data_IF_866296336921
#
_entry.id   IF_866296336921
#
_cell.length_a   1.000
_cell.length_b   1.000
_cell.length_c   1.000
_cell.angle_alpha   90.00
_cell.angle_beta   90.00
_cell.angle_gamma   90.00
#
_symmetry.space_group_name_H-M   'P 1'
#
loop_
_entity.id
_entity.type
_entity.pdbx_description
1 polymer ?
#
# COMPACT_ATOMS: atom_id res chain seq x y z
N UNK A 1 -7.93 -21.71 -24.20
CA UNK A 1 -7.56 -20.98 -23.13
C UNK A 1 -8.94 -20.79 -22.40
N UNK A 2 -8.63 -21.59 -21.05
CA UNK A 2 -9.58 -21.10 -20.21
C UNK A 2 -9.60 -19.95 -19.73
N UNK A 3 -11.58 -19.79 -19.83
CA UNK A 3 -11.13 -17.86 -19.21
C UNK A 3 -10.39 -17.89 -17.99
N UNK A 4 -9.84 -16.55 -17.82
CA UNK A 4 -9.20 -16.20 -16.29
C UNK A 4 -10.68 -16.30 -15.13
N UNK A 5 -10.11 -17.34 -14.12
CA UNK A 5 -11.64 -16.68 -12.88
C UNK A 5 -11.75 -15.80 -12.58
N UNK A 6 -12.46 -15.24 -12.16
CA UNK A 6 -13.24 -13.89 -12.27
C UNK A 6 -12.91 -13.24 -10.87
N UNK A 7 -12.60 -14.02 -9.96
CA UNK A 7 -11.56 -13.49 -9.11
C UNK A 7 -10.28 -12.94 -9.37
N UNK A 8 -9.61 -13.54 -10.67
CA UNK A 8 -8.28 -12.83 -10.30
C UNK A 8 -7.70 -12.00 -11.73
N UNK A 9 -9.76 -11.61 -12.11
CA UNK A 9 -9.31 -10.29 -13.48
C UNK A 9 -9.24 -8.96 -12.85
N UNK A 10 -9.01 -8.36 -13.94
CA UNK A 10 -8.48 -6.84 -13.28
C UNK A 10 -9.43 -5.76 -13.02
N UNK A 11 -9.34 -4.68 -12.75
CA UNK A 11 -10.92 -3.96 -12.49
C UNK A 11 -11.00 -3.33 -13.64
N UNK A 12 -10.53 -3.28 -14.77
CA UNK A 12 -10.61 -2.92 -16.20
C UNK A 12 -11.38 -4.11 -16.86
N UNK A 13 -11.15 -5.15 -16.84
CA UNK A 13 -11.85 -6.26 -17.25
C UNK A 13 -13.01 -6.68 -16.79
N UNK A 14 -13.07 -6.55 -15.24
CA UNK A 14 -14.53 -6.45 -14.82
C UNK A 14 -15.36 -5.62 -14.92
N UNK A 15 -14.69 -4.09 -14.84
CA UNK A 15 -15.53 -2.96 -15.80
C UNK A 15 -15.99 -3.11 -17.13
N UNK A 16 -15.43 -3.60 -17.86
CA UNK A 16 -15.76 -3.99 -19.37
C UNK A 16 -16.92 -5.17 -19.39
N UNK A 17 -16.71 -5.80 -18.60
CA UNK A 17 -17.82 -7.01 -18.72
C UNK A 17 -19.03 -6.06 -17.64
N UNK A 18 -18.91 -5.67 -16.90
CA UNK A 18 -20.50 -4.88 -16.23
C UNK A 18 -20.98 -3.90 -17.11
N UNK A 19 -19.70 -3.07 -17.83
CA UNK A 19 -20.83 -1.67 -18.78
C UNK A 19 -21.79 -2.72 -19.93
N UNK A 20 -20.65 -3.66 -20.32
CA UNK A 20 -21.57 -4.76 -21.76
C UNK A 20 -22.95 -5.40 -20.72
N UNK A 21 -22.66 -5.30 -20.12
CA UNK A 21 -24.02 -6.26 -19.13
C UNK A 21 -23.84 -7.90 -18.87
N UNK A 22 -22.46 -8.93 -19.06
CA UNK A 22 -22.50 -10.12 -19.17
C UNK A 22 -22.11 -10.06 -17.42
N UNK A 23 -21.89 -9.61 -17.11
CA UNK A 23 -21.23 -9.26 -15.21
C UNK A 23 -22.33 -8.59 -14.95
N UNK A 24 -23.19 -8.72 -13.63
CA UNK A 24 -23.76 -8.40 -12.69
C UNK A 24 -22.83 -7.50 -11.81
N UNK A 25 -22.97 -6.53 -10.97
CA UNK A 25 -21.75 -6.13 -9.74
C UNK A 25 -22.64 -6.80 -8.59
N UNK A 26 -23.79 -7.09 -8.64
CA UNK A 26 -24.40 -8.21 -7.76
C UNK A 26 -23.34 -9.35 -7.25
N UNK A 27 -23.65 -9.88 -8.69
CA UNK A 27 -22.76 -11.66 -9.10
C UNK A 27 -21.32 -11.37 -8.69
N UNK A 28 -20.62 -10.19 -9.15
CA UNK A 28 -19.45 -10.16 -9.00
C UNK A 28 -18.89 -9.88 -7.53
N UNK A 29 -20.20 -9.52 -6.52
CA UNK A 29 -20.18 -9.01 -5.22
C UNK A 29 -20.05 -10.28 -4.52
N UNK A 30 -21.29 -11.17 -4.50
CA UNK A 30 -21.93 -12.89 -4.24
C UNK A 30 -20.28 -13.40 -4.82
N UNK A 31 -20.22 -13.15 -5.72
CA UNK A 31 -18.61 -14.21 -6.04
C UNK A 31 -17.56 -14.04 -4.64
N UNK A 32 -17.17 -12.75 -4.58
CA UNK A 32 -16.05 -12.25 -3.77
C UNK A 32 -16.19 -12.31 -2.23
N UNK A 33 -18.01 -12.34 -2.17
CA UNK A 33 -18.14 -12.52 -0.45
C UNK A 33 -17.75 -13.79 -0.38
N UNK A 34 -18.30 -15.06 -1.10
CA UNK A 34 -17.78 -16.25 -1.07
C UNK A 34 -16.46 -16.45 -1.04
N UNK A 35 -15.70 -16.00 -1.79
CA UNK A 35 -14.51 -16.35 -1.86
C UNK A 35 -13.90 -15.71 -0.83
N UNK A 36 -13.86 -14.82 0.18
CA UNK A 36 -13.92 -14.10 1.29
C UNK A 36 -13.74 -15.08 2.84
N UNK A 37 -15.17 -15.40 2.58
CA UNK A 37 -15.95 -16.15 3.88
C UNK A 37 -15.08 -17.75 4.02
N UNK A 38 -14.81 -18.03 2.60
CA UNK A 38 -13.75 -19.34 2.28
C UNK A 38 -12.20 -19.33 2.85
N UNK A 39 -11.87 -18.18 2.67
CA UNK A 39 -10.31 -18.16 3.16
C UNK A 39 -9.98 -17.49 3.92
N UNK A 40 -10.72 -16.60 4.56
CA UNK A 40 -10.56 -15.92 5.94
C UNK A 40 -10.48 -16.28 7.04
N UNK A 41 -10.99 -17.68 6.90
CA UNK A 41 -10.43 -18.15 8.01
C UNK A 41 -9.11 -18.59 8.47
N UNK A 42 -8.88 -18.88 7.37
CA UNK A 42 -7.21 -19.40 7.76
C UNK A 42 -6.06 -17.68 7.14
N UNK A 43 -6.70 -16.73 6.27
CA UNK A 43 -6.29 -15.99 6.17
C UNK A 43 -5.63 -14.61 6.70
N UNK A 44 -7.04 -14.59 7.49
CA UNK A 44 -7.15 -13.63 8.42
C UNK A 44 -7.33 -11.64 7.80
N UNK A 45 -7.16 -11.65 6.40
CA UNK A 45 -7.32 -11.03 5.78
C UNK A 45 -8.67 -9.26 6.33
N UNK A 46 -9.21 -10.05 6.69
CA UNK A 46 -10.17 -8.63 7.27
C UNK A 46 -11.01 -8.81 8.76
N UNK A 47 -10.79 -7.69 8.86
CA UNK A 47 -11.71 -7.38 10.19
C UNK A 47 -12.60 -7.54 10.38
N UNK A 48 -13.71 -7.01 9.08
CA UNK A 48 -15.06 -7.31 9.18
C UNK A 48 -15.55 -7.29 7.64
N UNK A 49 -16.38 -7.77 7.77
CA UNK A 49 -16.83 -7.67 6.46
C UNK A 49 -18.69 -7.85 6.58
N UNK A 50 -18.74 -6.83 6.44
CA UNK A 50 -20.70 -6.70 6.43
C UNK A 50 -21.30 -7.14 5.46
N UNK A 51 -21.38 -8.01 5.38
CA UNK A 51 -22.42 -9.15 3.69
C UNK A 51 -23.45 -8.53 3.29
N UNK A 52 -24.50 -8.43 4.45
CA UNK A 52 -26.01 -7.63 4.09
C UNK A 52 -25.51 -6.39 3.56
N UNK A 53 -24.78 -5.48 3.77
CA UNK A 53 -24.73 -4.18 3.21
C UNK A 53 -23.96 -4.12 2.27
N UNK A 54 -22.86 -5.19 1.92
CA UNK A 54 -22.20 -4.62 0.60
C UNK A 54 -23.15 -5.45 -0.41
N UNK A 55 -23.99 -6.37 0.00
CA UNK A 55 -24.99 -7.03 -1.28
C UNK A 55 -25.63 -6.07 -1.86
N UNK A 56 -26.67 -4.92 -1.10
CA UNK A 56 -27.41 -3.77 -0.72
C UNK A 56 -26.72 -2.78 -1.60
N UNK A 57 -25.50 -2.59 -1.29
CA UNK A 57 -24.72 -1.61 -2.03
C UNK A 57 -24.39 -2.10 -3.63
N UNK A 58 -24.50 -2.92 -3.92
CA UNK A 58 -23.87 -3.68 -4.95
C UNK A 58 -25.54 -3.30 -6.03
N UNK A 59 -26.87 -4.48 -5.69
CA UNK A 59 -27.82 -4.01 -5.89
C UNK A 59 -27.85 -2.40 -6.26
N UNK A 60 -27.67 -1.73 -5.30
CA UNK A 60 -27.76 -0.07 -5.33
C UNK A 60 -26.72 0.22 -6.92
N UNK A 61 -25.50 -0.27 -7.10
CA UNK A 61 -25.32 0.38 -8.16
C UNK A 61 -25.33 -0.54 -9.37
N UNK A 62 -25.55 -1.44 -9.43
CA UNK A 62 -26.61 -2.06 -10.72
C UNK A 62 -27.69 -1.95 -11.31
N UNK A 63 -28.53 -0.84 -10.19
CA UNK A 63 -29.60 -0.17 -10.74
C UNK A 63 -29.64 1.16 -11.05
N UNK A 64 -28.73 1.80 -10.87
CA UNK A 64 -28.20 2.99 -11.03
C UNK A 64 -27.37 3.04 -12.34
N UNK A 65 -26.86 1.44 -12.65
CA UNK A 65 -26.02 1.73 -13.96
C UNK A 65 -27.32 1.62 -14.99
N UNK A 66 -28.06 0.63 -14.60
CA UNK A 66 -29.40 0.03 -15.62
C UNK A 66 -30.41 1.54 -15.68
N UNK A 67 -30.40 2.06 -15.03
CA UNK A 67 -31.03 3.28 -15.30
C UNK A 67 -30.36 4.28 -16.19
N UNK A 68 -28.90 4.30 -16.37
CA UNK A 68 -28.38 4.74 -17.35
C UNK A 68 -27.51 6.08 -16.43
N UNK A 69 -27.69 5.65 -15.56
CA UNK A 69 -26.51 6.56 -14.58
C UNK A 69 -25.39 5.76 -14.04
N UNK A 70 -24.30 6.17 -14.85
CA UNK A 70 -22.95 5.48 -15.33
C UNK A 70 -21.85 6.31 -14.39
N UNK A 71 -21.26 5.79 -13.55
CA UNK A 71 -20.25 6.81 -12.92
C UNK A 71 -18.46 6.86 -13.11
N UNK A 72 -18.27 5.30 -14.34
CA UNK A 72 -17.53 5.70 -14.95
C UNK A 72 -17.20 4.02 -15.13
N UNK A 73 -15.40 3.93 -15.11
CA UNK A 73 -14.43 2.86 -15.12
C UNK A 73 -14.58 2.31 -13.46
N UNK A 74 -14.91 2.56 -12.47
CA UNK A 74 -15.04 1.92 -11.39
C UNK A 74 -16.30 1.55 -10.75
N UNK A 75 -17.43 1.81 -11.67
CA UNK A 75 -19.04 1.97 -11.17
C UNK A 75 -19.19 0.13 -10.60
N UNK A 76 -19.82 0.00 -9.82
CA UNK A 76 -20.35 -1.74 -9.44
C UNK A 76 -18.99 -2.39 -8.85
N UNK A 77 -17.95 -1.65 -9.31
CA UNK A 77 -16.22 -2.80 -8.67
C UNK A 77 -16.09 -2.80 -7.10
N UNK A 78 -15.92 -3.81 -6.44
CA UNK A 78 -16.22 -3.97 -5.28
C UNK A 78 -14.43 -3.73 -4.22
N UNK A 79 -14.23 -2.92 -3.45
CA UNK A 79 -13.51 -2.47 -2.88
C UNK A 79 -13.18 -2.65 -1.42
N UNK A 80 -11.66 -3.37 -0.65
CA UNK A 80 -11.82 -3.21 1.11
C UNK A 80 -11.01 -1.64 1.57
N UNK A 81 -11.16 -1.61 2.72
CA UNK A 81 -10.40 -0.32 2.89
C UNK A 81 -9.73 -1.28 4.50
N UNK A 82 -8.44 -0.55 4.59
CA UNK A 82 -7.65 -1.29 5.87
C UNK A 82 -8.56 -0.35 7.16
N UNK A 83 -8.29 -1.10 8.51
CA UNK A 83 -9.40 -0.56 9.39
C UNK A 83 -8.53 0.36 10.09
N UNK A 84 -7.97 1.36 9.49
CA UNK A 84 -7.26 3.15 9.62
C UNK A 84 -8.21 3.65 9.19
N UNK A 85 -9.07 3.14 8.43
CA UNK A 85 -9.99 4.07 7.60
C UNK A 85 -11.19 4.77 7.72
N UNK A 86 -11.90 5.58 8.17
CA UNK A 86 -13.32 5.46 8.38
C UNK A 86 -14.30 5.53 7.14
N UNK A 87 -15.03 4.46 7.56
CA UNK A 87 -16.41 4.24 7.09
C UNK A 87 -17.71 4.16 7.99
N UNK A 88 -18.91 5.38 7.21
CA UNK A 88 -19.92 5.60 8.26
C UNK A 88 -20.68 4.69 8.36
N UNK A 89 -21.09 4.29 10.02
CA UNK A 89 -21.71 3.45 10.65
C UNK A 89 -20.60 1.66 10.89
N UNK A 90 -19.64 1.87 10.41
CA UNK A 90 -18.96 0.32 10.41
C UNK A 90 -17.78 0.94 11.62
N UNK A 91 -16.98 0.25 12.42
CA UNK A 91 -16.46 0.35 13.29
C UNK A 91 -14.89 0.78 12.94
N UNK A 92 -13.89 1.18 13.40
CA UNK A 92 -12.13 1.77 12.89
C UNK A 92 -11.82 1.45 14.69
N UNK A 93 -11.06 0.40 14.24
CA UNK A 93 -10.69 -0.40 15.48
C UNK A 93 -8.79 0.19 15.17
N UNK A 94 -8.57 0.46 14.02
CA UNK A 94 -7.27 0.66 14.26
C UNK A 94 -6.22 -0.16 14.60
N UNK A 95 -6.82 -1.48 14.10
CA UNK A 95 -5.93 -2.65 14.73
C UNK A 95 -5.67 -2.92 16.28
N UNK A 96 -6.43 -2.54 17.44
CA UNK A 96 -6.86 -2.42 18.22
C UNK A 96 -8.47 -2.53 18.93
N UNK A 97 -8.20 -3.74 19.88
CA UNK A 97 -9.51 -3.62 20.84
C UNK A 97 -9.68 -2.18 21.67
N UNK A 98 -8.66 -1.40 21.82
CA UNK A 98 -9.21 -0.30 22.72
C UNK A 98 -9.81 0.40 21.89
N UNK A 99 -10.09 0.53 20.72
CA UNK A 99 -11.60 0.80 19.37
C UNK A 99 -11.92 -0.25 18.86
N UNK A 100 -12.27 -1.31 20.07
CA UNK A 100 -13.26 -2.10 19.10
C UNK A 100 -14.77 -1.52 18.88
N UNK A 101 -14.96 -0.82 19.75
CA UNK A 101 -16.33 -0.41 19.56
C UNK A 101 -16.80 1.05 18.79
N UNK A 102 -15.51 1.49 18.47
CA UNK A 102 -15.32 2.99 17.77
C UNK A 102 -16.40 3.17 16.56
N UNK A 103 -17.32 3.43 16.49
CA UNK A 103 -18.75 3.05 15.47
C UNK A 103 -18.02 4.78 14.68
N UNK A 104 -17.84 4.76 13.77
CA UNK A 104 -17.90 6.23 13.49
C UNK A 104 -18.98 6.68 12.54
N UNK A 105 -18.99 8.22 12.43
CA UNK A 105 -20.31 8.85 11.56
C UNK A 105 -20.50 8.94 10.30
N UNK A 106 -19.01 9.03 10.33
CA UNK A 106 -18.96 9.97 8.48
C UNK A 106 -17.98 8.86 7.97
N UNK A 107 -17.67 9.18 6.37
CA UNK A 107 -16.81 8.28 5.35
C UNK A 107 -15.75 9.25 5.82
N UNK A 108 -14.48 8.63 5.71
CA UNK A 108 -12.81 9.11 5.39
C UNK A 108 -13.15 9.61 3.83
N UNK A 109 -12.99 11.04 3.55
CA UNK A 109 -12.74 11.54 2.10
C UNK A 109 -12.69 10.65 0.75
N UNK A 110 -11.64 9.77 0.95
CA UNK A 110 -10.58 8.96 -0.15
C UNK A 110 -11.99 7.66 0.01
N UNK A 111 -12.72 7.45 0.89
CA UNK A 111 -13.45 6.33 0.89
C UNK A 111 -14.82 6.81 0.18
N UNK A 112 -15.33 8.05 0.18
CA UNK A 112 -16.30 9.54 -0.36
C UNK A 112 -16.38 9.22 -1.67
N UNK A 113 -14.98 9.75 -2.05
CA UNK A 113 -14.39 9.94 -3.48
C UNK A 113 -14.71 8.38 -4.14
N UNK A 114 -14.44 7.47 -3.48
CA UNK A 114 -14.67 5.91 -4.01
C UNK A 114 -15.93 5.57 -4.32
N UNK A 115 -16.47 5.65 -3.38
CA UNK A 115 -18.05 5.66 -3.76
C UNK A 115 -18.78 6.37 -4.54
N UNK A 116 -18.02 7.65 -4.43
CA UNK A 116 -18.84 8.72 -5.93
C UNK A 116 -18.79 8.19 -7.14
N UNK A 117 -17.27 7.28 -7.28
CA UNK A 117 -16.94 6.76 -8.33
C UNK A 117 -17.67 5.40 -8.83
N UNK A 118 -18.71 5.34 -8.03
CA UNK A 118 -19.58 4.18 -8.29
C UNK A 118 -18.85 2.37 -7.45
N UNK A 119 -17.71 2.70 -6.92
CA UNK A 119 -17.66 1.34 -5.95
C UNK A 119 -17.90 0.97 -5.22
N UNK A 120 -18.22 -0.43 -4.55
CA UNK A 120 -19.03 -1.07 -3.85
C UNK A 120 -17.86 -1.44 -3.01
N UNK A 121 -18.16 -1.08 -1.47
CA UNK A 121 -17.50 -1.01 -0.17
C UNK A 121 -17.80 -3.17 -0.07
N UNK A 122 -16.25 -3.94 -0.21
CA UNK A 122 -16.81 -5.61 0.54
C UNK A 122 -16.64 -5.28 2.19
N UNK A 123 -15.37 -4.71 2.30
CA UNK A 123 -15.30 -5.08 3.88
C UNK A 123 -13.90 -3.65 4.39
N UNK A 124 -13.78 -4.03 5.73
CA UNK A 124 -12.36 -3.75 6.40
C UNK A 124 -11.03 -4.62 6.72
N UNK A 125 -10.30 -4.38 5.97
CA UNK A 125 -9.03 -5.25 5.90
C UNK A 125 -7.92 -4.84 7.27
N UNK A 126 -7.50 -6.26 7.89
CA UNK A 126 -7.03 -6.07 9.14
C UNK A 126 -5.70 -5.34 8.76
N UNK A 127 -5.02 -5.14 10.05
CA UNK A 127 -3.75 -3.99 9.96
C UNK A 127 -3.39 -4.22 11.44
N UNK A 128 -1.75 -3.97 11.39
CA UNK A 128 -1.00 -3.65 12.62
C UNK A 128 -1.45 -2.86 13.36
N UNK A 129 -1.48 -3.07 15.19
CA UNK A 129 -2.19 -2.09 15.95
C UNK A 129 -1.44 -0.68 15.23
N UNK A 130 -2.66 0.69 15.25
CA UNK A 130 -2.27 1.75 15.08
C UNK A 130 -1.34 1.98 13.97
N UNK A 131 -1.34 0.79 12.46
CA UNK A 131 -0.54 1.45 11.28
C UNK A 131 1.35 1.39 11.70
N UNK A 132 1.73 0.94 13.18
CA UNK A 132 2.96 1.07 13.65
C UNK A 132 3.74 -0.30 13.44
N UNK A 133 3.95 -1.40 12.47
CA UNK A 133 4.67 -2.19 12.11
C UNK A 133 5.08 -2.67 10.73
N UNK A 134 6.22 -2.92 10.37
CA UNK A 134 6.31 -3.52 9.08
C UNK A 134 5.84 -4.96 8.52
N UNK A 135 6.44 -5.81 9.73
CA UNK A 135 6.04 -7.48 9.08
C UNK A 135 4.51 -7.41 9.09
N UNK A 136 3.43 -6.85 9.76
CA UNK A 136 2.28 -7.47 9.58
C UNK A 136 1.85 -7.50 10.37
N UNK A 137 2.29 -8.11 11.58
CA UNK A 137 1.88 -8.55 13.01
C UNK A 137 0.74 -8.05 13.54
N UNK A 138 -0.06 -9.00 14.42
CA UNK A 138 -1.26 -8.07 15.06
C UNK A 138 -1.43 -9.15 16.18
N UNK A 139 -0.93 -8.57 17.97
CA UNK A 139 -1.32 -9.77 18.53
C UNK A 139 -3.26 -9.35 19.10
N UNK A 140 -3.64 -8.44 18.75
CA UNK A 140 -5.03 -8.19 19.19
C UNK A 140 -5.88 -8.80 18.51
N UNK A 141 -6.00 -8.81 16.70
CA UNK A 141 -7.19 -9.47 16.12
C UNK A 141 -6.19 -10.78 15.35
N UNK A 142 -5.31 -11.18 15.44
CA UNK A 142 -4.90 -11.93 14.59
C UNK A 142 -3.95 -11.41 13.49
N UNK A 143 -2.80 -11.98 13.00
CA UNK A 143 -2.03 -11.73 12.02
C UNK A 143 -2.40 -12.16 10.85
N UNK A 144 -2.63 -11.28 10.11
CA UNK A 144 -2.77 -12.08 8.52
C UNK A 144 -1.88 -13.36 8.11
N UNK A 145 -2.37 -14.05 6.88
CA UNK A 145 -1.01 -15.03 6.85
C UNK A 145 -0.69 -14.48 4.91
N UNK A 146 0.11 -14.53 4.73
CA UNK A 146 0.92 -14.81 3.47
C UNK A 146 0.15 -15.43 2.53
N UNK A 147 -0.17 -15.10 1.69
CA UNK A 147 -1.25 -16.39 0.79
C UNK A 147 -0.14 -17.25 -0.23
N UNK A 148 1.28 -17.07 0.16
CA UNK A 148 2.19 -17.72 -1.09
C UNK A 148 2.65 -18.63 -0.50
N UNK A 149 2.14 -18.96 0.98
CA UNK A 149 3.04 -20.25 2.03
C UNK A 149 2.00 -20.96 2.86
N UNK A 150 1.91 -21.90 2.64
CA UNK A 150 0.98 -22.74 3.58
C UNK A 150 1.56 -22.66 5.29
N UNK A 151 2.85 -22.45 5.32
CA UNK A 151 2.97 -22.41 6.99
C UNK A 151 3.27 -20.53 6.71
N UNK A 152 2.35 -20.39 8.35
CA UNK A 152 1.87 -18.71 8.35
C UNK A 152 3.84 -18.15 8.04
N UNK A 153 3.38 -17.16 7.23
CA UNK A 153 4.88 -15.95 6.83
C UNK A 153 4.22 -14.95 6.71
N UNK A 154 4.87 -13.97 7.40
CA UNK A 154 4.25 -12.58 6.97
C UNK A 154 3.96 -11.92 6.26
N UNK A 155 2.69 -11.19 6.43
CA UNK A 155 2.13 -10.80 4.65
C UNK A 155 2.92 -9.46 4.12
N UNK A 156 3.64 -8.87 5.53
CA UNK A 156 4.26 -7.17 5.44
C UNK A 156 3.29 -6.07 5.94
N UNK A 157 2.83 -5.42 6.07
CA UNK A 157 2.33 -3.95 6.93
C UNK A 157 3.00 -2.79 6.87
N UNK A 158 2.09 -1.62 7.29
CA UNK A 158 0.82 -2.20 8.37
C UNK A 158 -0.21 -2.83 7.73
N UNK A 159 -0.61 -2.21 6.24
CA UNK A 159 -1.56 -2.63 5.62
C UNK A 159 -1.90 -4.28 4.99
N UNK A 160 -1.75 -4.92 6.45
CA UNK A 160 -1.71 -6.66 6.10
C UNK A 160 -2.44 -7.43 5.37
N UNK A 161 -3.57 -7.17 6.04
CA UNK A 161 -4.63 -7.38 5.22
C UNK A 161 -5.77 -6.73 4.08
N UNK A 162 -4.67 -6.11 3.62
CA UNK A 162 -4.95 -5.07 2.06
C UNK A 162 -4.18 -5.58 1.18
N UNK A 163 -2.56 -6.30 1.42
CA UNK A 163 -2.15 -7.10 0.72
C UNK A 163 -2.75 -8.35 0.27
N UNK A 164 -2.86 -8.69 2.09
CA UNK A 164 -3.67 -10.43 1.29
C UNK A 164 -4.76 -10.93 0.91
N UNK A 165 -5.62 -9.96 0.86
CA UNK A 165 -7.16 -9.81 0.14
C UNK A 165 -6.86 -9.41 -1.26
N UNK A 166 -6.00 -8.93 -1.87
CA UNK A 166 -5.92 -8.66 -2.77
C UNK A 166 -4.93 -9.84 -3.70
N UNK A 167 -3.73 -10.49 -2.92
CA UNK A 167 -3.28 -11.42 -3.40
C UNK A 167 -3.83 -12.56 -3.29
N UNK A 168 -4.80 -12.85 -2.85
CA UNK A 168 -5.65 -14.18 -2.45
C UNK A 168 -7.06 -14.25 -3.32
N UNK A 169 -7.59 -13.07 -3.99
CA UNK A 169 -8.38 -12.84 -5.17
C UNK A 169 -9.75 -12.35 -4.24
N UNK A 170 -9.85 -11.97 -2.73
CA UNK A 170 -10.56 -11.69 -2.41
C UNK A 170 -11.74 -10.27 -2.33
N UNK A 171 -10.73 -9.68 -3.22
CA UNK A 171 -10.81 -8.16 -3.49
C UNK A 171 -10.44 -7.54 -4.54
N UNK A 172 -10.70 -6.97 -5.62
CA UNK A 172 -9.98 -6.37 -6.83
C UNK A 172 -8.73 -5.87 -6.28
N UNK A 173 -8.95 -5.13 -5.55
CA UNK A 173 -8.49 -3.71 -4.56
C UNK A 173 -8.73 -3.38 -3.38
N UNK A 174 -8.00 -2.59 -2.75
CA UNK A 174 -7.74 -2.60 -1.10
C UNK A 174 -6.80 -1.20 -1.01
N UNK A 175 -7.66 -0.54 -0.45
CA UNK A 175 -6.99 0.95 0.40
C UNK A 175 -6.01 0.33 1.59
N UNK A 176 -4.54 1.09 1.46
CA UNK A 176 -3.42 0.98 2.08
C UNK A 176 -3.37 2.46 2.79
N UNK A 177 -2.27 2.34 3.98
CA UNK A 177 -1.38 3.88 4.19
C UNK A 177 -0.11 3.40 4.08
N UNK A 178 0.97 4.24 3.89
CA UNK A 178 1.90 4.38 3.46
C UNK A 178 2.75 5.75 4.66
N UNK A 179 3.57 5.22 5.45
CA UNK A 179 4.66 6.18 6.44
C UNK A 179 5.78 6.02 5.78
N UNK A 180 5.85 4.42 5.73
CA UNK A 180 7.50 3.85 6.38
C UNK A 180 7.26 2.89 5.24
N UNK A 181 6.56 2.32 4.21
CA UNK A 181 6.42 1.17 3.26
C UNK A 181 5.62 0.68 3.47
N UNK A 182 3.99 1.32 4.09
CA UNK A 182 2.88 0.36 4.31
C UNK A 182 2.16 -0.04 3.37
N UNK A 183 2.12 0.44 2.50
CA UNK A 183 1.35 -0.05 1.33
C UNK A 183 2.40 -0.88 -0.17
N UNK A 184 3.93 -0.27 -0.15
CA UNK A 184 4.78 -1.07 -0.48
C UNK A 184 5.50 -2.32 -0.27
N UNK A 185 5.58 -2.65 1.01
CA UNK A 185 5.80 -3.88 1.94
C UNK A 185 4.80 -4.95 1.63
N UNK A 186 3.40 -4.57 1.88
CA UNK A 186 2.60 -5.66 2.03
C UNK A 186 2.72 -5.75 0.30
N UNK A 187 2.51 -5.31 -0.48
CA UNK A 187 2.39 -5.25 -1.83
C UNK A 187 3.46 -6.37 -2.76
N UNK A 188 4.79 -5.99 -2.15
CA UNK A 188 5.88 -6.74 -2.52
C UNK A 188 5.84 -8.21 -1.99
N UNK A 189 5.90 -8.03 -0.41
CA UNK A 189 5.58 -9.85 0.05
C UNK A 189 4.38 -10.43 -0.42
N UNK A 190 3.14 -9.66 -0.83
CA UNK A 190 2.26 -10.72 -1.41
C UNK A 190 2.02 -10.51 -3.22
N UNK A 191 2.77 -10.04 -3.49
CA UNK A 191 3.07 -10.22 -5.36
C UNK A 191 2.11 -9.60 -6.26
N UNK A 192 1.47 -8.46 -4.91
CA UNK A 192 0.27 -7.09 -5.91
C UNK A 192 1.26 -6.03 -6.32
N UNK A 193 0.50 -4.61 -6.72
CA UNK A 193 1.32 -3.91 -7.17
C UNK A 193 0.99 -3.02 -6.12
N UNK A 194 1.49 -1.82 -5.30
CA UNK A 194 1.11 -0.79 -4.45
C UNK A 194 1.72 0.37 -4.63
N UNK A 195 1.08 1.54 -4.53
CA UNK A 195 1.34 2.78 -4.96
C UNK A 195 1.31 3.39 -3.39
N UNK A 196 2.63 4.08 -3.51
CA UNK A 196 2.70 4.98 -2.29
C UNK A 196 2.49 6.41 -3.04
N UNK A 197 1.78 7.10 -2.67
CA UNK A 197 1.50 8.12 -3.08
C UNK A 197 2.37 9.53 -2.58
N UNK A 198 2.86 10.70 -2.82
CA UNK A 198 3.40 12.12 -2.27
C UNK A 198 2.15 12.45 -1.27
N UNK A 199 2.59 12.85 -0.08
CA UNK A 199 2.10 13.11 0.96
C UNK A 199 1.52 14.37 0.59
N UNK A 200 -0.36 15.03 0.88
CA UNK A 200 -0.80 16.06 0.10
C UNK A 200 -1.23 15.61 -1.45
N UNK A 201 -1.60 14.45 -1.59
CA UNK A 201 -1.75 14.19 -3.39
C UNK A 201 -3.40 13.42 -2.95
N UNK A 202 -3.75 13.28 -1.57
CA UNK A 202 -4.83 12.25 -1.01
C UNK A 202 -5.31 12.59 0.27
N UNK A 203 -6.94 12.94 0.21
CA UNK A 203 -6.76 13.26 1.39
C UNK A 203 -6.89 12.41 2.58
N UNK A 204 -6.26 12.63 3.91
CA UNK A 204 -6.25 12.04 4.95
C UNK A 204 -7.25 12.37 5.86
N UNK A 205 -8.38 12.92 5.41
CA UNK A 205 -9.18 13.36 6.35
C UNK A 205 -10.41 12.22 6.83
N UNK A 206 -10.18 11.86 7.71
CA UNK A 206 -10.95 10.15 8.01
C UNK A 206 -10.23 9.17 8.32
N UNK A 207 -8.78 9.12 8.34
CA UNK A 207 -7.93 7.98 8.42
C UNK A 207 -7.10 8.58 9.62
N UNK A 208 -6.97 7.27 10.91
CA UNK A 208 -6.70 7.06 11.69
C UNK A 208 -5.08 7.68 11.70
N UNK A 209 -4.45 8.95 11.82
CA UNK A 209 -3.02 9.20 11.85
C UNK A 209 -1.75 8.31 12.82
N UNK A 210 -1.13 7.77 11.46
CA UNK A 210 0.45 7.83 12.48
C UNK A 210 1.30 8.81 12.46
N UNK A 211 1.69 9.71 11.36
CA UNK A 211 2.40 10.84 11.11
C UNK A 211 1.26 11.83 10.22
N UNK A 212 1.44 12.66 10.42
CA UNK A 212 0.66 14.10 10.00
C UNK A 212 1.64 14.42 8.83
N UNK A 213 3.30 14.15 9.21
CA UNK A 213 4.88 14.51 8.30
C UNK A 213 4.63 13.40 6.82
N UNK A 214 4.49 12.44 6.76
CA UNK A 214 4.53 11.09 6.31
C UNK A 214 3.67 10.27 6.09
N UNK A 215 2.41 10.44 6.39
CA UNK A 215 1.47 9.35 6.51
C UNK A 215 1.23 9.61 4.84
N UNK A 216 0.67 8.88 4.02
CA UNK A 216 0.28 8.78 2.26
C UNK A 216 -0.64 7.60 2.21
N UNK A 217 -1.95 7.56 1.85
CA UNK A 217 -2.94 6.82 1.56
C UNK A 217 -2.51 6.12 -0.53
N UNK A 218 -2.85 5.51 -0.29
CA UNK A 218 -2.37 4.96 -1.55
C UNK A 218 -3.53 3.21 -1.83
N UNK A 219 -3.19 2.68 -3.10
CA UNK A 219 -4.12 1.42 -3.04
C UNK A 219 -3.33 0.11 -3.24
N UNK A 220 -3.65 -0.82 -3.19
CA UNK A 220 -3.05 -2.07 -3.04
C UNK A 220 -3.55 -2.64 -4.71
N UNK A 221 -3.42 -3.01 -5.47
CA UNK A 221 -4.10 -3.79 -6.88
C UNK A 221 -3.31 -5.20 -7.65
N UNK A 222 -3.72 -5.58 -8.33
CA UNK A 222 -3.32 -6.83 -8.93
C UNK A 222 -2.38 -6.17 -10.39
N UNK A 223 -3.18 -5.26 -10.85
CA UNK A 223 -2.29 -4.14 -12.07
C UNK A 223 -2.34 -2.64 -11.85
N UNK A 224 -1.05 -2.18 -12.97
CA UNK A 224 -0.60 -0.94 -12.26
C UNK A 224 -1.61 0.00 -13.00
N UNK A 225 -2.59 -0.37 -13.94
CA UNK A 225 -3.82 0.52 -14.93
C UNK A 225 -4.47 0.25 -13.84
N UNK A 226 -5.29 -0.91 -13.22
CA UNK A 226 -5.95 -0.87 -11.87
C UNK A 226 -5.51 0.62 -10.97
N UNK A 227 -4.43 0.04 -10.40
CA UNK A 227 -4.25 1.60 -9.43
C UNK A 227 -3.52 3.04 -9.85
N UNK A 228 -3.81 3.16 -11.45
CA UNK A 228 -3.97 4.42 -11.89
C UNK A 228 -5.36 4.68 -11.84
N UNK A 229 -6.12 3.71 -12.03
CA UNK A 229 -7.68 4.43 -12.17
C UNK A 229 -8.22 4.99 -10.84
N UNK A 230 -7.86 3.93 -9.76
CA UNK A 230 -8.29 4.12 -8.29
C UNK A 230 -7.31 5.50 -7.85
N UNK A 231 -5.63 5.43 -8.00
CA UNK A 231 -5.30 6.72 -7.96
C UNK A 231 -6.13 7.87 -8.56
N UNK A 232 -6.93 7.52 -9.71
CA UNK A 232 -7.09 9.13 -10.40
C UNK A 232 -8.21 9.58 -9.82
N UNK A 233 -9.37 8.49 -9.18
CA UNK A 233 -10.41 8.64 -8.45
C UNK A 233 -10.32 8.99 -6.82
N UNK A 234 -9.41 8.81 -6.43
CA UNK A 234 -9.26 9.00 -4.89
C UNK A 234 -8.04 10.43 -4.84
N UNK A 235 -7.54 11.15 -5.60
CA UNK A 235 -6.45 12.36 -5.52
C UNK A 235 -7.74 13.65 -5.49
N UNK A 236 -6.73 14.40 -4.72
CA UNK A 236 -7.16 16.27 -5.29
C UNK A 236 -7.40 16.81 -4.15
N UNK A 237 -7.69 18.17 -3.68
CA UNK A 237 -7.50 19.02 -2.99
C UNK A 237 -9.03 18.40 -1.91
N UNK A 238 -8.93 18.45 -0.37
CA UNK A 238 -9.80 18.53 0.41
C UNK A 238 -9.73 19.35 1.48
N UNK A 239 -11.00 20.40 1.43
CA UNK A 239 -10.78 21.21 2.48
C UNK A 239 -10.73 21.05 3.94
N UNK A 240 -11.06 19.58 4.31
CA UNK A 240 -10.48 18.93 5.54
C UNK A 240 -9.33 18.33 5.90
N UNK A 241 -8.42 18.75 4.37
CA UNK A 241 -7.09 18.07 4.88
C UNK A 241 -6.17 19.09 4.39
N UNK A 242 -5.81 20.09 4.94
CA UNK A 242 -5.28 21.33 4.60
C UNK A 242 -3.78 20.80 3.87
N UNK A 243 -3.32 19.40 4.06
CA UNK A 243 -2.04 18.99 3.05
C UNK A 243 -2.75 18.93 2.06
N UNK A 244 -3.29 19.01 1.42
CA UNK A 244 -4.25 18.57 0.06
C UNK A 244 -3.86 20.08 -0.99
N UNK A 245 -4.01 20.50 -0.01
CA UNK A 245 -4.07 22.86 -0.95
C UNK A 245 -3.52 22.93 -1.94
N UNK A 246 -2.39 22.16 -2.53
CA UNK A 246 -1.21 22.04 -3.41
C UNK A 246 -1.55 20.70 -4.20
N UNK A 247 -2.60 19.83 -4.05
CA UNK A 247 -2.62 18.46 -5.04
C UNK A 247 -3.24 19.00 -5.96
N UNK A 248 -2.11 18.32 -7.14
CA UNK A 248 -2.57 18.60 -8.47
C UNK A 248 -3.71 17.79 -9.43
N UNK A 249 -4.58 18.21 -10.02
CA UNK A 249 -5.60 17.85 -10.99
C UNK A 249 -4.62 17.15 -12.34
N UNK A 250 -3.57 17.06 -12.49
CA UNK A 250 -3.13 16.24 -13.63
C UNK A 250 -3.96 15.02 -13.59
N UNK A 251 -4.23 14.77 -14.96
CA UNK A 251 -4.36 13.60 -15.06
C UNK A 251 -3.59 12.45 -15.59
N UNK A 252 -3.53 11.18 -14.41
CA UNK A 252 -2.22 10.73 -14.53
C UNK A 252 -3.11 9.34 -15.80
N UNK A 253 -3.70 9.34 -16.21
CA UNK A 253 -4.29 8.33 -17.51
C UNK A 253 -3.76 9.03 -18.65
N UNK A 254 -3.36 10.26 -18.98
CA UNK A 254 -2.73 11.09 -19.85
C UNK A 254 -1.21 10.57 -20.14
N UNK A 255 -0.57 10.14 -21.34
CA UNK A 255 0.33 9.49 -21.65
C UNK A 255 0.70 8.12 -20.84
N UNK A 256 0.25 7.40 -20.21
CA UNK A 256 0.24 6.23 -19.26
C UNK A 256 0.45 5.28 -20.02
N UNK A 257 -0.01 5.05 -21.28
CA UNK A 257 0.32 3.92 -22.45
C UNK A 257 1.47 4.47 -23.24
N UNK A 258 2.24 5.11 -22.97
CA UNK A 258 2.99 5.81 -23.98
C UNK A 258 4.57 4.96 -24.01
N UNK A 259 4.35 3.96 -23.01
CA UNK A 259 6.05 3.36 -22.94
C UNK A 259 7.06 4.25 -22.34
N UNK A 260 8.60 3.54 -22.52
CA UNK A 260 9.50 3.53 -21.44
C UNK A 260 10.69 4.20 -22.37
N UNK A 261 10.40 4.47 -23.93
CA UNK A 261 11.44 5.16 -25.22
C UNK A 261 12.03 6.43 -24.57
N UNK A 262 13.59 6.19 -24.54
CA UNK A 262 13.66 7.24 -24.12
C UNK A 262 13.42 8.35 -23.01
N UNK A 263 13.20 7.37 -22.00
CA UNK A 263 13.34 7.98 -20.62
C UNK A 263 14.42 7.24 -19.74
N UNK A 264 14.88 8.33 -19.36
CA UNK A 264 15.73 7.94 -18.26
C UNK A 264 16.22 7.73 -16.74
N UNK A 265 16.09 6.41 -16.80
CA UNK A 265 16.13 5.36 -15.46
C UNK A 265 17.49 5.21 -15.01
N UNK A 266 17.23 5.04 -13.14
CA UNK A 266 18.35 5.00 -12.80
C UNK A 266 18.38 3.83 -12.16
N UNK A 267 19.17 2.76 -11.79
CA UNK A 267 19.42 2.12 -10.31
C UNK A 267 19.74 2.85 -9.46
N UNK A 268 19.43 2.87 -8.37
CA UNK A 268 19.88 3.82 -6.94
C UNK A 268 21.12 2.78 -6.58
N UNK A 269 22.04 3.33 -6.15
CA UNK A 269 23.24 2.74 -5.29
C UNK A 269 22.96 2.89 -4.17
N UNK A 270 24.19 2.16 -3.25
CA UNK A 270 24.09 2.49 -1.70
C UNK A 270 23.30 1.65 -0.91
N UNK A 271 22.99 1.64 0.22
CA UNK A 271 21.63 1.10 1.14
C UNK A 271 20.78 0.30 0.26
N UNK A 272 20.34 -0.06 -0.64
CA UNK A 272 19.22 -0.04 -1.31
C UNK A 272 19.73 -1.82 -1.37
N UNK A 273 20.86 -2.17 -1.41
CA UNK A 273 21.45 -3.53 -2.13
C UNK A 273 22.62 -3.99 -0.92
N UNK A 274 22.71 -3.40 0.43
CA UNK A 274 23.15 -3.93 1.58
C UNK A 274 22.59 -4.96 2.16
N UNK A 275 23.31 -6.32 2.58
CA UNK A 275 22.68 -7.53 2.80
C UNK A 275 21.45 -7.58 2.53
N UNK A 276 21.23 -7.62 1.20
CA UNK A 276 19.92 -7.72 0.26
C UNK A 276 20.30 -9.22 -0.50
N UNK A 277 18.82 -10.31 -0.31
CA UNK A 277 18.78 -11.41 -0.56
C UNK A 277 19.67 -11.87 -2.22
N UNK A 278 19.89 -12.40 -2.09
CA UNK A 278 20.59 -12.76 -3.71
C UNK A 278 19.65 -12.53 -4.95
N UNK A 279 18.73 -13.67 -4.84
CA UNK A 279 17.24 -13.73 -5.08
C UNK A 279 16.54 -12.37 -5.73
N UNK A 280 16.67 -11.21 -4.54
CA UNK A 280 15.98 -10.25 -4.74
C UNK A 280 16.60 -9.30 -5.65
N UNK A 281 18.17 -9.26 -5.49
CA UNK A 281 19.39 -8.37 -6.31
C UNK A 281 19.18 -8.88 -7.58
N UNK A 282 18.97 -10.37 -7.86
CA UNK A 282 19.05 -10.87 -9.00
C UNK A 282 17.53 -10.25 -10.04
N UNK A 283 16.70 -10.30 -9.27
CA UNK A 283 15.46 -10.34 -10.10
C UNK A 283 15.56 -8.60 -10.18
N UNK A 284 15.88 -8.21 -9.45
CA UNK A 284 15.25 -6.08 -10.02
C UNK A 284 16.48 -6.14 -10.67
N UNK A 285 18.05 -6.62 -10.38
CA UNK A 285 18.95 -5.94 -11.69
C UNK A 285 18.38 -6.58 -13.13
N UNK A 286 17.92 -7.53 -13.51
CA UNK A 286 17.19 -8.06 -14.58
C UNK A 286 15.69 -6.88 -15.15
N UNK A 287 15.21 -6.63 -14.04
CA UNK A 287 13.88 -5.29 -14.57
C UNK A 287 14.79 -3.92 -15.52
N UNK A 288 15.90 -3.68 -14.83
CA UNK A 288 16.64 -2.85 -15.79
C UNK A 288 16.47 -3.02 -16.82
N UNK A 289 17.30 -4.50 -17.35
CA UNK A 289 17.66 -4.93 -18.85
C UNK A 289 16.67 -4.70 -19.28
N UNK A 290 15.07 -5.02 -18.65
CA UNK A 290 13.91 -5.39 -19.63
C UNK A 290 13.53 -4.07 -19.75
N UNK A 291 13.98 -2.65 -19.22
CA UNK A 291 13.14 -1.66 -19.56
C UNK A 291 14.04 -1.42 -20.47
N UNK A 292 15.64 -1.37 -20.67
CA UNK A 292 16.63 -1.28 -21.64
C UNK A 292 16.04 -1.75 -22.86
N UNK A 293 15.07 -2.72 -22.95
CA UNK A 293 14.68 -3.41 -23.93
C UNK A 293 14.00 -2.66 -24.51
N UNK A 294 12.96 -2.45 -23.32
CA UNK A 294 11.80 -1.37 -23.99
C UNK A 294 12.49 0.06 -24.78
N UNK A 295 13.15 0.80 -24.65
CA UNK A 295 14.09 1.92 -25.50
C UNK A 295 14.38 3.03 -24.13
N UNK A 296 14.36 2.62 -22.62
CA UNK A 296 14.60 3.62 -21.52
C UNK A 296 16.11 3.31 -21.78
N UNK A 297 16.70 4.45 -21.00
CA UNK A 297 18.12 4.63 -20.66
C UNK A 297 18.28 4.28 -19.48
N UNK A 298 19.13 3.07 -18.86
CA UNK A 298 19.24 2.96 -17.66
C UNK A 298 20.62 2.63 -17.21
N UNK A 299 20.99 3.81 -16.58
CA UNK A 299 22.26 3.67 -15.56
C UNK A 299 22.13 3.60 -14.11
N UNK A 300 23.31 3.78 -13.58
CA UNK A 300 23.26 3.60 -11.88
C UNK A 300 23.28 5.14 -11.43
N UNK A 301 23.18 5.03 -10.27
CA UNK A 301 23.01 6.75 -9.93
C UNK A 301 23.61 6.12 -8.26
N UNK A 302 24.84 7.04 -7.61
CA UNK A 302 25.00 7.27 -6.15
C UNK A 302 23.82 8.25 -6.13
N UNK A 303 23.05 7.54 -4.84
CA UNK A 303 21.86 8.33 -4.09
C UNK A 303 21.92 8.71 -3.31
N UNK A 304 23.18 9.08 -2.89
CA UNK A 304 23.90 9.44 -1.22
C UNK A 304 22.48 9.95 -0.36
N UNK A 305 21.54 11.13 -0.70
CA UNK A 305 20.47 11.14 -0.21
C UNK A 305 19.87 9.86 0.77
N UNK A 306 19.64 8.58 -0.05
CA UNK A 306 19.44 7.58 0.79
C UNK A 306 19.82 7.26 1.40
N UNK A 307 21.61 7.30 1.70
CA UNK A 307 22.56 6.96 2.62
C UNK A 307 21.97 7.76 4.11
N UNK A 308 21.70 9.00 3.99
CA UNK A 308 21.76 10.58 4.68
C UNK A 308 20.22 10.50 5.34
N UNK A 309 19.17 9.93 4.70
CA UNK A 309 17.64 9.57 5.47
C UNK A 309 17.69 8.58 6.70
N UNK A 310 18.53 7.16 5.65
CA UNK A 310 18.65 6.17 6.92
C UNK A 310 19.80 6.70 8.00
N UNK A 311 21.08 7.64 7.91
CA UNK A 311 21.10 7.74 8.62
C UNK A 311 20.84 8.43 9.70
N UNK A 312 19.92 9.34 9.30
CA UNK A 312 19.21 9.91 10.23
C UNK A 312 18.50 9.79 11.07
N UNK A 313 18.34 9.72 12.46
CA UNK A 313 17.34 9.46 13.01
C UNK A 313 15.87 10.05 13.65
N UNK A 314 16.25 11.04 12.23
CA UNK A 314 14.92 11.75 11.94
C UNK A 314 13.66 10.91 12.20
N UNK A 315 13.51 9.82 11.15
CA UNK A 315 12.54 8.86 10.67
C UNK A 315 12.03 8.66 12.16
N UNK A 316 12.74 7.65 12.94
CA UNK A 316 12.23 6.86 14.08
C UNK A 316 11.49 8.39 15.11
N UNK A 317 12.19 9.31 15.34
CA UNK A 317 11.43 10.31 16.09
C UNK A 317 10.06 11.16 15.44
N UNK A 318 10.45 10.98 14.31
CA UNK A 318 9.19 12.13 13.30
C UNK A 318 8.24 11.49 13.57
N UNK A 319 7.81 9.86 13.63
CA UNK A 319 7.40 9.28 13.24
C UNK A 319 6.84 9.32 15.55
N UNK A 320 7.35 9.01 15.83
CA UNK A 320 7.20 8.36 17.00
C UNK A 320 6.31 9.63 17.87
N UNK A 321 7.08 11.00 17.76
CA UNK A 321 6.43 11.82 18.68
C UNK A 321 5.38 12.20 17.97
N UNK A 322 4.92 12.57 16.58
CA UNK A 322 3.94 12.51 16.19
C UNK A 322 2.43 11.31 16.65
N UNK A 323 2.72 10.34 16.32
CA UNK A 323 1.94 9.51 16.91
C UNK A 323 1.75 9.41 18.37
N UNK A 324 2.78 9.45 19.31
CA UNK A 324 2.67 9.73 20.76
C UNK A 324 1.67 10.76 20.87
N UNK A 325 1.57 12.14 20.74
CA UNK A 325 1.27 13.56 20.66
C UNK A 325 -0.57 12.86 20.44
N UNK A 326 -0.68 12.53 19.18
CA UNK A 326 -1.94 12.07 18.62
C UNK A 326 -2.78 10.79 20.12
N UNK A 327 -1.96 9.43 20.13
CA UNK A 327 -2.81 8.88 20.79
C UNK A 327 -3.01 9.28 22.71
N UNK A 328 -2.22 10.35 22.72
CA UNK A 328 -2.06 11.23 24.13
C UNK A 328 -3.12 11.61 23.90
N UNK A 329 -3.67 12.86 23.29
CA UNK A 329 -5.10 13.03 22.83
C UNK A 329 -6.56 12.44 22.79
N UNK A 330 -5.91 11.71 21.78
CA UNK A 330 -7.40 10.77 21.95
C UNK A 330 -7.55 9.29 22.67
N UNK A 331 -6.49 8.99 23.15
CA UNK A 331 -7.07 8.32 24.18
C UNK A 331 -6.28 7.76 25.14
N UNK A 332 -5.59 9.07 25.85
CA UNK A 332 -4.99 9.10 27.09
C UNK A 332 -3.78 8.19 27.22
N UNK A 333 -3.22 8.03 28.40
CA UNK A 333 -2.02 7.76 28.96
C UNK A 333 -2.04 5.78 29.13
N UNK A 334 -3.00 5.37 28.17
CA UNK A 334 -3.17 3.74 28.23
C UNK A 334 -2.54 3.39 27.48
N UNK A 335 -0.94 3.57 27.01
CA UNK A 335 0.14 2.50 26.66
C UNK A 335 0.39 1.52 27.01
N UNK A 336 0.14 1.33 28.30
CA UNK A 336 0.36 -0.50 28.87
C UNK A 336 -0.82 -1.10 28.17
N UNK A 337 -1.71 -0.94 28.11
CA UNK A 337 -2.89 -1.70 26.95
C UNK A 337 -2.29 -2.01 25.91
N UNK A 338 -1.53 -1.70 24.92
CA UNK A 338 -1.18 -1.62 24.04
C UNK A 338 -0.13 -2.85 23.58
N UNK A 339 0.03 -3.33 22.26
CA UNK A 339 0.58 -4.36 21.41
C UNK A 339 2.51 -3.76 22.03
N UNK A 340 3.17 -4.75 22.86
CA UNK A 340 4.50 -3.97 22.93
C UNK A 340 5.29 -4.10 21.97
N UNK A 341 5.23 -4.54 20.82
CA UNK A 341 5.73 -4.28 19.62
C UNK A 341 5.69 -2.53 18.62
N UNK A 342 4.12 -2.23 19.55
CA UNK A 342 3.81 -0.77 19.22
C UNK A 342 4.18 0.66 19.95
N UNK A 343 3.56 -0.38 21.33
CA UNK A 343 3.94 0.73 22.44
C UNK A 343 5.62 1.09 22.75
N UNK A 344 6.28 0.30 22.69
CA UNK A 344 7.73 0.44 23.34
C UNK A 344 8.35 1.59 22.08
N UNK A 345 8.11 1.74 20.84
CA UNK A 345 8.33 2.67 19.72
C UNK A 345 7.84 3.76 20.15
N UNK A 346 6.77 3.62 20.39
CA UNK A 346 6.06 4.92 20.39
C UNK A 346 6.54 5.94 21.52
N UNK A 347 6.99 5.45 22.81
CA UNK A 347 7.21 5.64 23.80
C UNK A 347 8.81 6.26 23.78
N UNK A 348 9.43 6.11 22.64
CA UNK A 348 10.66 6.48 22.72
C UNK A 348 10.85 8.15 22.51
N UNK A 349 9.95 8.47 22.02
CA UNK A 349 9.11 9.71 21.99
C UNK A 349 9.14 10.48 23.10
N UNK A 350 8.68 10.01 23.97
CA UNK A 350 8.21 10.75 25.45
C UNK A 350 9.11 11.81 25.44
N UNK A 351 9.95 11.42 25.86
CA UNK A 351 11.12 12.82 26.41
C UNK A 351 11.72 13.29 25.52
N UNK A 352 11.29 13.40 24.01
CA UNK A 352 12.08 14.02 23.47
C UNK A 352 11.51 15.70 23.54
N UNK A 353 12.54 16.47 23.34
CA UNK A 353 12.45 17.87 23.16
C UNK A 353 11.35 18.49 21.90
N UNK A 354 11.35 19.43 22.41
CA UNK A 354 10.55 20.31 20.98
C UNK A 354 11.74 20.91 20.23
N UNK A 355 13.00 20.88 20.54
CA UNK A 355 14.09 21.48 19.89
C UNK A 355 14.57 19.93 18.78
N UNK A 356 14.69 18.82 19.52
CA UNK A 356 14.97 17.38 18.78
C UNK A 356 14.09 17.29 17.98
N UNK A 357 12.91 17.27 18.05
CA UNK A 357 11.20 17.27 16.76
C UNK A 357 11.81 18.72 15.74
N UNK A 358 12.22 19.60 16.37
CA UNK A 358 12.21 20.86 15.02
C UNK A 358 13.26 20.68 14.20
N UNK A 359 14.55 20.18 14.92
CA UNK A 359 15.80 19.57 14.21
C UNK A 359 15.47 18.47 12.95
N UNK A 360 14.78 17.98 13.53
CA UNK A 360 14.21 16.58 12.97
C UNK A 360 14.00 16.71 11.18
N UNK A 361 12.62 17.64 11.54
CA UNK A 361 11.61 18.14 10.62
C UNK A 361 12.46 19.30 9.49
N UNK A 362 13.15 19.93 10.39
CA UNK A 362 14.29 20.71 8.98
C UNK A 362 14.98 19.99 8.34
N UNK A 363 15.87 18.30 9.17
CA UNK A 363 16.57 17.86 8.65
C UNK A 363 15.90 16.82 7.28
N UNK A 364 14.86 16.49 7.41
CA UNK A 364 13.37 16.17 6.57
C UNK A 364 13.52 16.89 5.34
N UNK A 365 12.90 18.51 5.82
CA UNK A 365 12.83 19.04 4.32
C UNK A 365 13.95 19.31 3.96
N UNK A 366 15.14 19.64 4.43
CA UNK A 366 16.35 20.01 3.43
C UNK A 366 16.64 18.38 2.68
N UNK A 367 16.70 17.39 3.04
CA UNK A 367 16.50 16.51 2.67
C UNK A 367 15.79 16.10 1.73
N UNK A 368 14.23 16.42 1.62
CA UNK A 368 13.71 16.57 0.57
C UNK A 368 13.98 17.29 -0.72
N UNK A 369 14.28 18.74 -0.29
CA UNK A 369 14.73 19.51 -1.37
C UNK A 369 15.95 18.79 -2.11
N UNK A 370 16.98 18.42 -1.52
CA UNK A 370 18.00 18.01 -2.17
C UNK A 370 17.82 16.64 -2.96
N UNK A 371 17.27 15.52 -2.47
CA UNK A 371 16.78 14.61 -3.87
C UNK A 371 15.91 15.37 -4.37
N UNK A 372 15.28 16.00 -4.66
CA UNK A 372 14.37 16.93 -5.78
C UNK A 372 15.46 17.13 -6.84
N UNK A 373 16.65 17.80 -6.29
CA UNK A 373 17.56 18.49 -6.81
C UNK A 373 18.31 17.56 -7.49
N UNK A 374 18.83 16.72 -7.06
CA UNK A 374 19.33 15.11 -7.65
C UNK A 374 18.43 14.12 -8.80
N UNK A 375 17.34 14.22 -8.30
CA UNK A 375 16.16 13.85 -9.12
C UNK A 375 15.68 14.58 -10.70
N UNK A 376 16.34 15.57 -10.69
CA UNK A 376 16.03 16.64 -12.10
C UNK A 376 16.27 16.01 -13.12
N UNK A 377 17.80 15.06 -13.22
CA UNK A 377 18.06 14.91 -14.49
C UNK A 377 17.16 13.40 -14.72
N UNK A 378 16.61 12.68 -14.04
CA UNK A 378 16.33 11.50 -14.02
C UNK A 378 14.80 11.92 -13.93
N UNK A 379 14.13 10.22 -14.72
CA UNK A 379 12.34 10.53 -14.40
C UNK A 379 12.13 9.35 -13.41
N UNK A 380 12.95 8.13 -13.37
CA UNK A 380 12.77 7.15 -12.48
C UNK A 380 13.78 6.72 -11.80
N UNK A 381 13.66 5.98 -10.40
CA UNK A 381 14.93 5.27 -9.75
C UNK A 381 14.19 4.27 -9.46
N UNK A 382 15.14 3.08 -9.73
CA UNK A 382 14.84 1.57 -9.68
C UNK A 382 15.59 1.09 -8.47
N UNK A 383 15.01 0.10 -7.77
CA UNK A 383 15.63 -0.52 -6.72
C UNK A 383 14.82 -1.75 -5.77
N UNK A 384 15.46 -2.39 -4.62
CA UNK A 384 14.17 -3.43 -4.65
C UNK A 384 13.36 -2.96 -3.39
N UNK A 385 12.28 -3.49 -3.30
CA UNK A 385 10.96 -3.04 -2.71
C UNK A 385 11.56 -2.95 -1.23
N UNK A 386 11.86 -4.85 -0.59
CA UNK A 386 12.92 -5.07 0.88
C UNK A 386 13.51 -5.48 0.48
N UNK A 387 14.58 -5.76 1.32
CA UNK A 387 15.71 -5.99 0.97
C UNK A 387 15.64 -7.85 1.70
N UNK A 388 14.64 -8.62 2.20
CA UNK A 388 14.23 -9.91 2.44
C UNK A 388 13.22 -10.13 1.92
N UNK A 389 12.64 -11.22 1.65
CA UNK A 389 11.56 -11.93 1.36
C UNK A 389 10.72 -12.33 2.63
N UNK A 390 9.48 -12.94 2.20
CA UNK A 390 8.90 -13.01 3.09
C UNK A 390 9.58 -13.98 4.19
N UNK A 391 8.92 -13.74 5.80
CA UNK A 391 10.13 -15.06 6.50
C UNK A 391 8.67 -15.85 7.35
N UNK A 392 8.94 -16.81 8.09
CA UNK A 392 8.10 -17.46 9.00
C UNK A 392 7.44 -16.30 10.11
N UNK A 393 6.04 -16.53 10.65
CA UNK A 393 6.04 -15.53 11.81
C UNK A 393 6.88 -15.67 13.02
N UNK A 394 6.50 -17.20 13.05
CA UNK A 394 7.70 -17.60 14.40
C UNK A 394 8.94 -16.83 14.27
N UNK A 395 9.55 -17.18 13.35
CA UNK A 395 11.29 -16.39 13.23
C UNK A 395 10.79 -15.06 13.58
N UNK A 396 9.74 -14.18 13.03
CA UNK A 396 9.50 -12.80 13.38
C UNK A 396 9.10 -12.21 14.24
N UNK A 397 8.56 -13.11 15.26
CA UNK A 397 7.65 -12.90 16.13
C UNK A 397 8.09 -13.39 17.61
N UNK A 398 9.76 -14.20 17.35
CA UNK A 398 10.25 -14.79 18.83
C UNK A 398 10.54 -14.13 19.63
N UNK A 399 10.81 -12.95 19.69
CA UNK A 399 10.96 -11.65 21.09
C UNK A 399 10.56 -10.45 20.30
N UNK A 400 10.42 -9.53 21.26
CA UNK A 400 10.09 -8.03 21.01
C UNK A 400 11.51 -7.55 20.22
N UNK A 401 12.50 -8.01 20.81
CA UNK A 401 13.79 -7.70 20.14
C UNK A 401 13.88 -7.98 18.86
N UNK A 402 13.76 -9.43 18.83
CA UNK A 402 13.47 -10.44 17.65
C UNK A 402 12.97 -9.43 16.31
N UNK A 403 11.75 -8.80 16.39
CA UNK A 403 10.71 -8.48 16.35
C UNK A 403 11.11 -6.97 15.38
N UNK A 404 12.09 -6.60 16.65
CA UNK A 404 12.18 -4.77 16.14
C UNK A 404 13.61 -5.04 14.97
N UNK A 405 14.35 -6.17 15.16
CA UNK A 405 15.45 -6.30 13.78
C UNK A 405 14.41 -6.26 12.80
N UNK A 406 13.68 -7.65 12.64
CA UNK A 406 12.98 -7.86 11.12
C UNK A 406 12.31 -6.56 11.03
N UNK A 407 11.24 -5.93 11.92
CA UNK A 407 10.89 -4.82 11.40
C UNK A 407 11.66 -3.53 10.63
N UNK A 408 12.94 -3.71 11.13
CA UNK A 408 13.80 -2.08 10.62
C UNK A 408 14.49 -2.62 9.28
N UNK A 409 14.47 -4.12 9.33
CA UNK A 409 15.03 -4.73 7.64
C UNK A 409 13.88 -4.75 7.17
N UNK A 410 12.54 -5.06 7.00
CA UNK A 410 11.40 -5.10 5.73
C UNK A 410 11.19 -3.75 5.47
N UNK A 411 11.42 -2.62 6.62
CA UNK A 411 10.81 -1.24 6.41
C UNK A 411 12.46 -0.35 5.85
N UNK A 412 13.37 -0.26 5.83
CA UNK A 412 14.57 -0.12 5.57
C UNK A 412 14.57 0.18 3.69
N UNK A 413 14.56 0.21 2.71
CA UNK A 413 14.43 0.44 1.98
C UNK A 413 13.45 1.37 1.32
N UNK A 414 11.80 1.43 2.16
CA UNK A 414 10.74 2.33 1.78
C UNK A 414 10.65 3.00 2.51
N UNK A 415 11.33 3.03 3.62
CA UNK A 415 11.72 4.48 4.36
C UNK A 415 11.72 5.64 3.50
N UNK A 416 13.35 5.35 2.86
CA UNK A 416 14.19 6.14 1.73
C UNK A 416 12.46 7.06 1.17
N UNK A 417 11.65 6.08 0.20
CA UNK A 417 11.08 7.72 -0.36
C UNK A 417 9.89 8.22 0.64
N UNK A 418 9.46 7.87 1.53
CA UNK A 418 8.96 8.69 2.74
C UNK A 418 9.94 9.74 3.09
N UNK A 419 10.98 9.72 3.45
CA UNK A 419 11.93 10.76 4.03
C UNK A 419 12.00 11.72 3.17
N UNK A 420 12.49 11.38 1.65
CA UNK A 420 12.49 12.31 0.73
C UNK A 420 11.59 12.88 -0.27
N UNK A 421 10.29 12.46 0.62
CA UNK A 421 9.03 13.31 0.24
C UNK A 421 8.82 12.37 -1.35
N UNK A 422 8.74 11.45 -1.81
CA UNK A 422 8.79 11.15 -3.23
C UNK A 422 7.43 9.95 -3.11
N UNK A 423 7.22 10.03 -4.50
CA UNK A 423 6.31 9.48 -4.59
C UNK A 423 6.79 7.71 -4.83
N UNK A 424 6.12 6.26 -4.80
CA UNK A 424 6.89 5.57 -5.10
C UNK A 424 5.40 3.98 -5.57
N UNK A 425 5.91 3.30 -6.40
CA UNK A 425 5.12 2.22 -6.78
C UNK A 425 6.04 0.94 -6.65
N UNK A 426 5.19 0.04 -5.95
CA UNK A 426 5.82 -1.34 -6.48
C UNK A 426 5.25 -2.19 -7.19
N UNK A 427 5.93 -3.31 -8.07
CA UNK A 427 5.37 -4.00 -8.56
C UNK A 427 5.99 -5.25 -8.63
N UNK A 428 5.33 -6.56 -8.68
CA UNK A 428 5.84 -7.97 -8.71
C UNK A 428 6.82 -8.22 -9.79
N UNK A 429 8.55 -8.62 -9.45
CA UNK A 429 9.18 -9.27 -10.54
C UNK A 429 9.91 -10.10 -10.46
N UNK A 430 9.09 -10.82 -9.51
CA UNK A 430 9.83 -12.23 -9.83
C UNK A 430 9.59 -13.03 -8.45
N UNK A 431 9.86 -14.51 -8.59
CA UNK A 431 10.17 -15.01 -7.19
C UNK A 431 11.32 -15.30 -6.56
N UNK A 432 10.94 -15.69 -5.85
CA UNK A 432 12.35 -16.26 -5.20
C UNK A 432 12.83 -18.01 -4.89
N UNK A 433 13.59 -18.44 -4.60
CA UNK A 433 14.34 -20.09 -5.04
C UNK A 433 13.20 -20.82 -4.24
N UNK A 434 12.32 -20.07 -3.46
CA UNK A 434 11.27 -20.89 -2.37
C UNK A 434 9.83 -20.33 -2.81
N UNK A 435 9.96 -19.83 -4.32
CA UNK A 435 8.57 -19.21 -4.80
C UNK A 435 7.62 -17.98 -4.09
N UNK A 436 8.30 -17.35 -3.27
CA UNK A 436 8.27 -16.05 -2.61
C UNK A 436 8.42 -15.11 -3.48
N UNK A 437 7.08 -13.80 -3.48
CA UNK A 437 7.55 -12.86 -4.13
C UNK A 437 8.85 -11.56 -3.80
N UNK A 438 9.31 -11.34 -5.29
CA UNK A 438 10.06 -10.28 -5.23
C UNK A 438 9.07 -8.84 -5.65
N UNK A 439 9.59 -8.09 -4.81
CA UNK A 439 9.00 -6.28 -5.61
C UNK A 439 9.98 -5.78 -5.96
N UNK A 440 10.30 -5.21 -7.32
CA UNK A 440 10.60 -3.85 -7.45
C UNK A 440 9.59 -2.41 -7.21
N UNK A 441 10.59 -1.60 -6.48
CA UNK A 441 10.35 -0.03 -6.32
C UNK A 441 10.75 0.93 -7.64
N UNK A 442 9.73 1.14 -7.84
CA UNK A 442 9.85 2.81 -8.90
C UNK A 442 9.58 3.68 -7.67
N UNK A 443 10.47 4.84 -7.94
CA UNK A 443 11.10 5.11 -7.04
C UNK A 443 10.74 6.94 -8.03
N UNK A 444 9.69 8.09 -7.55
CA UNK A 444 9.51 8.93 -8.84
C UNK A 444 9.91 10.56 -7.81
N UNK A 445 9.83 11.78 -8.76
CA UNK A 445 9.84 12.89 -7.78
C UNK A 445 8.71 12.72 -7.13
N UNK A 446 8.97 13.95 -6.01
CA UNK A 446 7.21 14.19 -5.56
C UNK A 446 6.18 14.87 -6.72
N UNK A 447 5.03 14.36 -6.17
CA UNK A 447 4.25 14.38 -7.10
C UNK A 447 3.85 14.04 -8.51
N UNK A 448 4.83 13.12 -8.76
CA UNK A 448 5.39 12.62 -10.38
C UNK A 448 4.06 10.86 -10.16
N UNK A 449 3.43 10.39 -10.10
CA UNK A 449 2.83 9.49 -9.63
C UNK A 449 2.25 9.14 -11.16
N UNK A 450 2.52 9.91 -11.81
CA UNK A 450 1.88 9.64 -13.33
C UNK A 450 3.45 9.06 -14.35
N UNK A 451 4.55 9.24 -13.85
CA UNK A 451 5.70 8.70 -14.37
C UNK A 451 5.91 7.06 -13.85
N UNK A 452 6.16 7.47 -12.54
CA UNK A 452 5.55 5.84 -11.57
C UNK A 452 4.77 4.65 -12.38
N UNK A 453 3.69 5.24 -12.30
CA UNK A 453 2.82 4.54 -12.91
C UNK A 453 3.32 4.20 -14.53
N UNK A 454 3.56 4.70 -15.35
CA UNK A 454 3.99 5.03 -16.74
C UNK A 454 5.04 3.74 -16.08
N UNK A 455 6.10 3.82 -16.02
CA UNK A 455 7.20 2.90 -15.94
C UNK A 455 6.54 1.75 -15.80
N UNK A 456 6.00 1.59 -14.76
CA UNK A 456 5.68 0.20 -14.12
C UNK A 456 4.30 -0.45 -14.93
N UNK A 457 3.29 0.72 -15.56
CA UNK A 457 3.03 -0.49 -16.89
C UNK A 457 3.73 -0.54 -18.04
N UNK A 458 4.26 -0.51 -18.55
CA UNK A 458 5.28 -0.18 -19.47
C UNK A 458 6.11 -1.64 -18.94
N UNK A 459 6.73 -2.05 -17.68
CA UNK A 459 7.33 -3.29 -17.10
C UNK A 459 6.36 -4.44 -17.37
N UNK A 460 5.09 -4.43 -16.62
CA UNK A 460 4.24 -4.91 -16.56
C UNK A 460 3.30 -5.43 -17.91
N UNK A 461 3.68 -4.64 -19.04
CA UNK A 461 3.38 -5.33 -20.25
C UNK A 461 4.07 -6.09 -20.50
N UNK A 462 5.57 -6.11 -20.46
CA UNK A 462 6.47 -6.77 -21.02
C UNK A 462 6.96 -8.16 -20.36
N UNK A 463 6.13 -8.05 -18.92
CA UNK A 463 6.48 -9.21 -18.45
C UNK A 463 5.01 -10.35 -17.99
N UNK A 464 5.55 -11.38 -17.25
CA UNK A 464 3.71 -11.75 -16.62
C UNK A 464 3.83 -11.77 -15.39
N UNK A 465 4.71 -11.57 -14.42
CA UNK A 465 4.54 -11.14 -12.75
C UNK A 465 3.49 -11.09 -12.37
N UNK A 466 2.50 -10.12 -12.94
CA UNK A 466 1.25 -10.05 -12.11
C UNK A 466 0.17 -10.80 -12.54
N UNK A 467 0.37 -11.94 -13.37
CA UNK A 467 -0.40 -12.48 -13.83
C UNK A 467 -0.23 -14.05 -12.73
N UNK A 468 0.91 -14.52 -12.02
CA UNK A 468 1.60 -15.07 -11.25
C UNK A 468 0.04 -14.94 -10.02
N UNK A 469 -0.10 -15.98 -9.58
CA UNK A 469 -1.05 -16.19 -7.90
C UNK A 469 -0.77 -17.16 -7.47
N UNK A 470 -1.19 -17.73 -6.21
CA UNK A 470 -1.02 -18.49 -4.71
C UNK A 470 -1.86 -19.23 -5.47
N UNK A 471 -1.24 -20.27 -5.19
CA UNK A 471 -1.62 -21.72 -5.00
C UNK A 471 -2.41 -21.50 -3.43
N UNK A 472 -3.71 -21.54 -3.59
CA UNK A 472 -4.98 -21.71 -2.36
C UNK A 472 -5.22 -22.87 -1.69
N UNK A 473 -5.00 -24.15 -2.25
CA UNK A 473 -5.85 -25.24 -2.16
C UNK A 473 -5.06 -25.80 -0.46
N UNK A 474 -4.28 -25.05 -0.02
CA UNK A 474 -4.04 -25.59 1.49
C UNK A 474 -4.89 -24.51 2.80
N UNK A 475 -5.75 -23.44 2.09
CA UNK A 475 -6.24 -22.56 2.87
C UNK A 475 -7.86 -22.51 2.51
N UNK A 476 -8.67 -23.33 1.61
CA UNK A 476 -9.64 -23.86 1.37
C UNK A 476 -10.77 -24.78 2.04
#
# INVERSE_FOLDING_TARGET
MSETPLHWQTITTLSQQIHRGTLSPVALMEHLLDRAEALDGTLHAFRLIPRDRALAAAQAAELTLRAGQDAGPLHGIPFAVKDIIDVNGLPTTAGSHLLQDNVVSANATVVERLLQAGMVLLGKAQTVQFAFGAPGINHHHGTPHNPWHATPHVPGGSSSGSGVSVAAGMVPMALGTDTGGSVRIPAALCGTVGLKTTVGQVSRAGVFPLSWTLDSVGPLTRSVQDAALVYQAMRGPDPADPSTHNASFQDVLSGFTDGVRGLRLSVAESVFWEETDPDIVSAVLRCGDVLTTLGAHVDSLAFLEADEALAAASFGLIGAAEAYVDHLERLGERFDEYDPIVSTRMLRAKDATPMDYLRAIRAHNALCHKAQRTLRDVDALLAPTTMIPSLPVSEVDSSLEVYHQWNSRYSRNTRVANMLGLCALTVPCGLTSHGLPIGLMIMGKASDEAMVLRVGHAFEQATDWHHRTPDLSWAE
#
